data_IF_133004664522
#
_entry.id   IF_133004664522
#
_cell.length_a   1.000
_cell.length_b   1.000
_cell.length_c   1.000
_cell.angle_alpha   90.00
_cell.angle_beta   90.00
_cell.angle_gamma   90.00
#
_symmetry.space_group_name_H-M   'P 1'
#
loop_
_entity.id
_entity.type
_entity.pdbx_description
1 polymer ?
#
# COMPACT_ATOMS: atom_id res chain seq x y z
N UNK A 1 27.90 10.40 -13.66
CA UNK A 1 26.91 9.54 -13.96
C UNK A 1 25.98 8.61 -13.25
N UNK A 2 25.85 8.91 -12.08
CA UNK A 2 25.11 7.91 -10.69
C UNK A 2 24.41 8.67 -10.26
N UNK A 3 24.23 10.08 -9.64
CA UNK A 3 23.12 10.63 -9.21
C UNK A 3 21.77 10.70 -9.82
N UNK A 4 21.72 11.16 -11.76
CA UNK A 4 20.38 11.30 -12.24
C UNK A 4 19.36 9.79 -12.45
N UNK A 5 20.12 8.45 -11.74
CA UNK A 5 19.20 7.63 -11.49
C UNK A 5 18.12 7.69 -10.34
N UNK A 6 18.74 8.22 -9.37
CA UNK A 6 17.72 8.50 -8.22
C UNK A 6 16.39 9.57 -8.33
N UNK A 7 16.80 10.07 -9.39
CA UNK A 7 15.68 11.44 -9.34
C UNK A 7 14.34 11.31 -10.27
N UNK A 8 14.22 9.98 -11.39
CA UNK A 8 13.42 9.21 -11.70
C UNK A 8 12.29 8.31 -11.44
N UNK A 9 13.00 7.81 -10.32
CA UNK A 9 12.12 6.78 -9.05
C UNK A 9 11.69 6.65 -8.43
N UNK A 10 11.92 7.93 -7.63
CA UNK A 10 11.18 8.55 -6.38
C UNK A 10 9.52 8.50 -6.44
N UNK A 11 8.66 7.79 -6.30
CA UNK A 11 7.59 7.45 -6.09
C UNK A 11 7.34 7.09 -5.29
N UNK A 12 5.84 6.66 -4.42
CA UNK A 12 5.40 6.16 -3.11
C UNK A 12 5.85 4.66 -2.95
N UNK A 13 6.11 3.88 -4.02
CA UNK A 13 6.98 2.42 -3.69
C UNK A 13 8.31 2.34 -3.20
N UNK A 14 8.61 3.53 -3.62
CA UNK A 14 10.48 3.50 -3.03
C UNK A 14 10.25 4.78 -2.07
N UNK A 15 9.91 5.24 -1.54
CA UNK A 15 9.94 5.52 0.13
C UNK A 15 9.18 4.26 1.21
N UNK A 16 8.58 4.23 0.72
CA UNK A 16 7.76 2.56 1.12
C UNK A 16 8.85 2.00 1.71
N UNK A 17 9.69 1.13 0.56
CA UNK A 17 10.49 0.33 0.78
C UNK A 17 12.03 0.82 1.58
N UNK A 18 12.08 2.34 1.62
CA UNK A 18 13.01 2.83 2.20
C UNK A 18 12.44 2.77 3.63
N UNK A 19 11.67 3.40 3.96
CA UNK A 19 10.79 2.95 5.40
C UNK A 19 11.28 1.86 6.26
N UNK A 20 10.57 0.94 5.16
CA UNK A 20 10.30 -0.85 5.38
C UNK A 20 12.14 -1.35 6.05
N UNK A 21 13.12 -1.12 4.66
CA UNK A 21 14.35 -1.12 5.36
C UNK A 21 14.71 -0.35 6.61
N UNK A 22 14.36 0.60 6.58
CA UNK A 22 14.93 1.27 8.02
C UNK A 22 14.17 0.98 8.78
N UNK A 23 12.80 0.51 9.13
CA UNK A 23 12.30 -0.24 10.20
C UNK A 23 12.30 -1.07 10.71
N UNK A 24 12.57 -2.15 9.70
CA UNK A 24 12.53 -3.90 9.76
C UNK A 24 13.61 -3.80 9.81
N UNK A 25 15.22 -3.69 8.59
CA UNK A 25 15.91 -4.65 8.45
C UNK A 25 17.65 -3.30 9.69
N UNK A 26 17.36 -2.19 9.37
CA UNK A 26 18.27 -1.61 10.35
C UNK A 26 18.24 -1.20 12.03
N UNK A 27 16.82 -1.08 12.22
CA UNK A 27 16.68 -0.54 13.69
C UNK A 27 15.59 -2.17 14.06
N UNK A 28 15.33 -3.28 13.51
CA UNK A 28 15.00 -4.75 13.48
C UNK A 28 13.45 -4.77 14.36
N UNK A 29 12.97 -3.71 13.86
CA UNK A 29 11.61 -3.75 14.18
C UNK A 29 10.82 -5.16 13.74
N UNK A 30 10.43 -5.78 14.68
CA UNK A 30 9.74 -6.85 13.87
C UNK A 30 8.61 -7.43 14.64
N UNK A 31 8.35 -6.17 14.82
CA UNK A 31 6.99 -6.29 15.77
C UNK A 31 5.64 -5.38 15.23
N UNK A 32 6.14 -4.81 14.02
CA UNK A 32 5.14 -3.93 12.90
C UNK A 32 4.13 -4.73 11.88
N UNK A 33 3.21 -4.88 11.78
CA UNK A 33 2.16 -5.18 10.57
C UNK A 33 1.95 -3.80 10.01
N UNK A 34 2.26 -4.23 8.67
CA UNK A 34 2.48 -2.81 7.20
C UNK A 34 1.31 -3.41 7.07
N UNK A 35 0.61 -2.29 7.24
CA UNK A 35 -0.78 -2.18 6.50
C UNK A 35 -1.33 -0.75 5.20
N UNK A 36 -0.85 -1.42 3.74
CA UNK A 36 -1.29 -0.20 2.76
C UNK A 36 -2.58 0.28 2.41
N UNK A 37 -2.43 1.47 2.44
CA UNK A 37 -4.03 2.09 2.34
C UNK A 37 -3.89 1.99 0.62
N UNK A 38 -5.30 1.56 0.10
CA UNK A 38 -5.33 1.42 -1.14
C UNK A 38 -7.22 2.49 -1.60
N UNK A 39 -6.48 3.00 -2.57
CA UNK A 39 -8.42 3.92 -3.32
C UNK A 39 -9.39 2.49 -3.80
N UNK A 40 -8.90 1.36 -4.15
CA UNK A 40 -10.02 0.93 -4.98
C UNK A 40 -10.13 0.93 -6.16
N UNK A 41 -8.83 1.61 -6.75
CA UNK A 41 -8.81 1.89 -8.13
C UNK A 41 -7.95 1.27 -8.83
N UNK A 42 -7.82 0.78 -10.24
CA UNK A 42 -6.35 0.65 -10.81
C UNK A 42 -5.35 1.37 -11.00
N UNK A 43 -5.60 2.28 -10.90
CA UNK A 43 -4.56 3.53 -10.69
C UNK A 43 -3.83 3.26 -9.18
N UNK A 44 -4.00 2.78 -8.32
CA UNK A 44 -3.34 2.40 -6.75
C UNK A 44 -2.26 1.52 -7.01
N UNK A 45 -2.48 0.25 -8.19
CA UNK A 45 -1.82 -0.68 -8.42
C UNK A 45 -0.22 -0.18 -8.94
N UNK A 46 0.02 1.12 -9.36
CA UNK A 46 1.44 1.89 -9.70
C UNK A 46 1.91 2.46 -8.53
N UNK A 47 1.00 2.74 -7.48
CA UNK A 47 1.72 3.23 -6.18
C UNK A 47 2.33 2.23 -5.49
N UNK A 48 1.81 0.70 -5.08
CA UNK A 48 1.44 -0.47 -4.16
C UNK A 48 3.47 -0.81 -4.64
N UNK A 49 3.75 -0.32 -3.31
CA UNK A 49 5.36 -1.43 -3.17
C UNK A 49 5.53 -2.40 -3.53
N UNK A 50 4.67 -3.86 -3.10
CA UNK A 50 4.64 -4.81 -3.94
C UNK A 50 4.14 -6.41 -2.34
N UNK A 51 4.02 -7.24 -2.82
CA UNK A 51 3.69 -8.43 -1.58
C UNK A 51 4.52 -8.41 -0.62
N UNK A 52 5.97 -8.27 -0.98
CA UNK A 52 6.63 -8.50 0.03
C UNK A 52 7.13 -7.56 1.01
N UNK A 53 6.21 -6.27 1.13
CA UNK A 53 6.48 -4.98 1.90
C UNK A 53 4.93 -4.51 2.46
N UNK A 54 3.92 -5.57 2.56
CA UNK A 54 2.52 -5.21 3.42
C UNK A 54 1.77 -6.68 3.58
N UNK A 55 1.62 -6.34 4.97
CA UNK A 55 0.82 -7.60 5.93
C UNK A 55 -0.63 -7.42 5.46
N UNK A 56 -1.25 -6.04 5.04
CA UNK A 56 -2.77 -5.61 4.64
C UNK A 56 -3.12 -4.92 3.87
N UNK A 57 -4.35 -5.15 2.98
CA UNK A 57 -4.55 -3.61 2.16
C UNK A 57 -5.86 -2.87 3.47
N UNK A 58 -5.53 -1.97 3.06
CA UNK A 58 -6.43 -1.04 3.87
C UNK A 58 -7.10 -0.52 2.57
N UNK A 59 -8.62 0.33 3.04
CA UNK A 59 -9.08 1.34 2.71
C UNK A 59 -9.47 2.56 3.45
N UNK A 60 -9.79 3.71 3.00
CA UNK A 60 -10.46 5.10 3.76
C UNK A 60 -11.29 5.05 3.10
N UNK A 61 -12.50 5.15 3.15
CA UNK A 61 -13.89 5.02 2.96
C UNK A 61 -14.44 6.16 3.52
N UNK A 62 -14.90 7.10 3.05
CA UNK A 62 -15.90 8.15 3.34
C UNK A 62 -16.82 8.38 2.66
N UNK A 63 -18.10 7.42 2.85
CA UNK A 63 -19.58 7.87 2.86
C UNK A 63 -20.28 9.19 3.39
N UNK A 64 -21.28 9.88 2.38
CA UNK A 64 -22.01 10.71 2.89
C UNK A 64 -22.95 9.86 4.92
N UNK A 65 -23.34 11.28 4.86
CA UNK A 65 -24.09 10.70 6.72
C UNK A 65 -24.96 10.21 6.21
N UNK A 66 -25.52 9.51 7.73
CA UNK A 66 -26.18 8.25 7.61
C UNK A 66 -26.37 7.14 6.60
N UNK A 67 -25.56 7.35 5.93
CA UNK A 67 -25.15 5.84 5.17
C UNK A 67 -24.25 4.72 5.92
N UNK A 68 -24.44 3.87 6.22
CA UNK A 68 -23.94 2.58 6.46
C UNK A 68 -24.17 1.75 5.81
N UNK A 69 -23.38 1.69 4.41
CA UNK A 69 -23.29 0.50 3.54
C UNK A 69 -21.88 -0.38 3.98
N UNK A 70 -22.07 -1.75 3.42
CA UNK A 70 -21.25 -2.33 3.74
C UNK A 70 -19.76 -2.44 3.51
N UNK A 71 -19.96 -1.44 1.87
CA UNK A 71 -18.59 -1.13 1.09
C UNK A 71 -18.24 -2.49 0.34
N UNK A 72 -19.34 -3.37 0.14
CA UNK A 72 -18.94 -5.02 -0.27
C UNK A 72 -17.94 -5.40 -1.69
N UNK A 73 -18.70 -3.79 -2.44
CA UNK A 73 -18.19 -3.48 -3.85
C UNK A 73 -16.76 -3.60 -3.67
N UNK A 74 -16.35 -2.55 -3.11
CA UNK A 74 -15.26 -2.13 -3.13
C UNK A 74 -14.24 -2.72 -2.18
N UNK A 75 -14.67 -3.94 -1.23
CA UNK A 75 -14.01 -4.87 -1.09
C UNK A 75 -13.32 -6.07 -1.75
N UNK A 76 -14.67 -6.22 -2.42
CA UNK A 76 -14.27 -7.37 -3.11
C UNK A 76 -13.38 -7.04 -4.92
N UNK A 77 -13.64 -5.96 -5.17
CA UNK A 77 -12.36 -4.53 -6.42
C UNK A 77 -11.08 -5.14 -5.34
N UNK A 78 -10.84 -4.66 -4.42
CA UNK A 78 -9.25 -5.11 -3.40
C UNK A 78 -9.15 -6.29 -3.54
N UNK A 79 -10.25 -7.34 -3.01
CA UNK A 79 -9.18 -9.08 -2.77
C UNK A 79 -8.90 -9.36 -4.29
N UNK A 80 -10.04 -8.99 -5.68
CA UNK A 80 -9.60 -9.31 -6.61
C UNK A 80 -8.03 -8.45 -7.61
N UNK A 81 -7.79 -6.56 -7.06
CA UNK A 81 -7.01 -6.29 -7.37
C UNK A 81 -5.45 -6.44 -6.94
N UNK A 82 -5.49 -7.24 -5.36
CA UNK A 82 -4.14 -7.62 -4.97
C UNK A 82 -4.10 -9.04 -5.05
N UNK A 83 -5.09 -9.69 -6.09
CA UNK A 83 -5.25 -11.13 -6.21
C UNK A 83 -5.20 -12.30 -4.65
N UNK A 84 -5.94 -11.69 -4.00
CA UNK A 84 -6.30 -12.74 -2.89
C UNK A 84 -4.80 -12.76 -1.62
N UNK A 85 -4.27 -12.17 -2.10
CA UNK A 85 -3.12 -12.46 -1.49
C UNK A 85 -2.99 -12.21 0.16
N UNK A 86 -3.34 -10.86 0.24
CA UNK A 86 -3.38 -10.18 1.73
C UNK A 86 -5.11 -9.64 2.11
#
# INVERSE_FOLDING_TARGET
MEKEKITLAAGVPTIWKLLYDRLANHHQLNNLIWVWTSTGTPAALSWYPGDDFVDVIGADIYLPAGTYSSSFITFNNMVSMYGGKK
#
